data_IF_890158004661
#
_entry.id   IF_890158004661
#
_cell.length_a   1.000
_cell.length_b   1.000
_cell.length_c   1.000
_cell.angle_alpha   90.00
_cell.angle_beta   90.00
_cell.angle_gamma   90.00
#
_symmetry.space_group_name_H-M   'P 1'
#
loop_
_entity.id
_entity.type
_entity.pdbx_description
1 polymer ?
#
# COMPACT_ATOMS: atom_id res chain seq x y z
N UNK A 1 2.36 23.55 -30.08
CA UNK A 1 2.96 24.32 -29.32
C UNK A 1 1.51 24.83 -28.04
N UNK A 2 1.17 24.12 -27.39
CA UNK A 2 0.00 24.27 -26.37
C UNK A 2 0.96 23.99 -24.41
N UNK A 3 1.36 25.03 -24.32
CA UNK A 3 2.17 24.90 -23.37
C UNK A 3 0.90 25.09 -21.77
N UNK A 4 0.08 23.78 -21.84
CA UNK A 4 -0.24 23.83 -20.74
C UNK A 4 0.65 23.67 -19.30
N UNK A 5 0.85 24.25 -18.73
CA UNK A 5 1.50 24.74 -17.55
C UNK A 5 0.96 23.41 -16.33
N UNK A 6 2.00 22.43 -16.19
CA UNK A 6 1.68 21.30 -15.39
C UNK A 6 1.15 22.84 -13.96
N UNK A 7 0.20 21.94 -13.58
CA UNK A 7 -0.18 23.16 -12.05
C UNK A 7 0.47 21.95 -11.06
N UNK A 8 1.98 21.74 -11.10
CA UNK A 8 2.78 20.89 -10.01
C UNK A 8 2.83 22.41 -9.31
N UNK A 9 2.55 22.39 -7.94
CA UNK A 9 3.15 23.33 -7.05
C UNK A 9 4.13 23.69 -6.88
N UNK A 10 4.73 24.19 -7.77
CA UNK A 10 6.35 24.44 -7.47
C UNK A 10 6.87 25.51 -6.45
N UNK A 11 7.45 24.91 -5.75
CA UNK A 11 8.33 25.37 -4.41
C UNK A 11 9.22 26.78 -4.44
N UNK A 12 8.76 27.69 -4.09
CA UNK A 12 9.84 29.22 -4.34
C UNK A 12 11.03 28.94 -3.83
N UNK A 13 12.10 29.19 -4.65
CA UNK A 13 13.74 29.28 -4.13
C UNK A 13 13.94 30.23 -2.61
N UNK A 14 12.80 30.59 -2.09
CA UNK A 14 12.76 31.19 -0.82
C UNK A 14 12.53 29.87 0.34
N UNK A 15 11.22 29.10 -0.50
CA UNK A 15 10.72 27.89 0.72
C UNK A 15 11.67 26.98 0.98
N UNK A 16 12.36 26.48 -0.60
CA UNK A 16 13.63 25.68 -0.36
C UNK A 16 14.71 26.26 0.36
N UNK A 17 14.99 27.00 -0.18
CA UNK A 17 15.88 28.03 1.46
C UNK A 17 15.83 27.65 2.46
N UNK A 18 14.97 27.61 2.82
CA UNK A 18 14.07 27.75 4.55
C UNK A 18 14.01 26.44 4.82
N UNK A 19 13.20 25.51 4.25
CA UNK A 19 13.24 23.89 4.80
C UNK A 19 14.69 23.34 5.07
N UNK A 20 15.46 23.72 3.50
CA UNK A 20 16.93 23.06 3.62
C UNK A 20 17.90 23.41 5.20
N UNK A 21 17.63 25.09 4.98
CA UNK A 21 18.14 25.23 6.60
C UNK A 21 17.78 25.20 7.94
N UNK A 22 16.08 24.39 8.00
CA UNK A 22 15.45 24.07 8.90
C UNK A 22 16.05 22.62 9.32
N UNK A 23 16.24 22.18 8.28
CA UNK A 23 16.55 20.56 8.79
C UNK A 23 17.92 20.91 8.51
N UNK A 24 19.15 21.12 7.86
CA UNK A 24 20.00 21.87 8.59
C UNK A 24 20.95 21.59 10.02
N UNK A 25 19.17 22.37 10.78
CA UNK A 25 18.96 22.80 12.25
C UNK A 25 18.43 21.66 13.08
N UNK A 26 18.69 20.46 12.17
CA UNK A 26 17.65 19.33 12.73
C UNK A 26 16.38 19.55 13.42
N UNK A 27 15.80 20.52 12.72
CA UNK A 27 14.25 21.04 12.76
C UNK A 27 13.05 20.78 11.54
N UNK A 28 12.09 20.18 11.80
CA UNK A 28 11.40 20.08 10.44
C UNK A 28 10.20 20.93 10.38
N UNK A 29 9.49 21.58 9.31
CA UNK A 29 7.92 22.29 9.07
C UNK A 29 7.11 21.98 10.31
N UNK A 30 7.21 20.70 10.70
CA UNK A 30 5.60 20.30 11.09
C UNK A 30 5.73 20.08 12.38
N UNK A 31 7.22 20.13 13.18
CA UNK A 31 7.75 19.92 14.60
C UNK A 31 8.15 18.48 14.26
N UNK A 32 7.92 17.45 13.67
CA UNK A 32 8.48 16.21 14.25
C UNK A 32 10.56 16.51 13.99
N UNK A 33 10.83 15.36 14.42
CA UNK A 33 12.15 14.51 14.18
C UNK A 33 12.44 14.28 13.03
N UNK A 34 13.70 13.96 12.51
CA UNK A 34 13.85 13.73 11.44
C UNK A 34 13.55 12.48 11.08
N UNK A 35 13.45 11.46 11.79
CA UNK A 35 12.86 9.93 11.83
C UNK A 35 11.36 9.37 12.34
N UNK A 36 10.85 11.05 12.83
CA UNK A 36 9.51 10.19 12.98
C UNK A 36 8.72 10.09 12.23
N UNK A 37 7.73 9.11 12.51
CA UNK A 37 6.64 9.09 11.56
C UNK A 37 5.49 9.25 12.17
N UNK A 38 4.32 10.02 10.76
CA UNK A 38 3.12 10.72 11.00
C UNK A 38 2.21 9.40 11.90
N UNK A 39 1.34 10.14 13.21
CA UNK A 39 0.41 9.32 13.36
C UNK A 39 -0.26 8.61 12.57
N UNK A 40 -0.39 6.94 12.50
CA UNK A 40 -1.49 6.18 11.65
C UNK A 40 -2.39 6.43 12.72
N UNK A 41 -3.70 6.11 11.27
CA UNK A 41 -4.94 5.66 12.26
C UNK A 41 -5.92 4.99 10.91
N UNK A 42 -6.12 3.65 11.21
CA UNK A 42 -6.85 2.77 10.78
C UNK A 42 -8.38 2.63 10.84
N UNK A 43 -9.35 3.06 10.09
CA UNK A 43 -10.50 2.52 9.92
C UNK A 43 -11.01 1.75 8.90
N UNK A 44 -12.36 1.03 9.43
CA UNK A 44 -12.68 0.01 8.13
C UNK A 44 -14.21 0.50 8.34
N UNK A 45 -14.34 -0.31 7.15
CA UNK A 45 -15.93 0.34 6.30
C UNK A 45 -16.90 -0.39 6.80
N UNK A 46 -18.12 -0.41 6.58
CA UNK A 46 -18.92 -1.29 6.48
C UNK A 46 -18.79 -2.77 5.92
N UNK A 47 -18.54 -2.78 4.94
CA UNK A 47 -17.38 -4.16 4.06
C UNK A 47 -16.71 -4.81 4.43
N UNK A 48 -16.72 -6.14 4.09
CA UNK A 48 -15.24 -6.92 4.24
C UNK A 48 -14.82 -6.26 3.04
N UNK A 49 -13.71 -5.98 2.98
CA UNK A 49 -12.28 -5.82 2.26
C UNK A 49 -12.01 -3.72 1.74
N UNK A 50 -12.76 -3.45 2.90
CA UNK A 50 -12.97 -2.04 2.94
C UNK A 50 -11.95 -1.33 3.57
N UNK A 51 -10.63 -0.67 3.55
CA UNK A 51 -10.03 0.24 4.63
C UNK A 51 -10.07 1.77 4.43
N UNK A 52 -9.81 2.16 5.32
CA UNK A 52 -9.74 3.97 4.93
C UNK A 52 -8.28 4.14 6.66
N UNK A 53 -7.46 4.84 5.54
CA UNK A 53 -5.97 5.18 6.31
C UNK A 53 -5.55 6.67 6.11
N UNK A 54 -5.43 7.05 7.56
CA UNK A 54 -5.10 8.40 7.30
C UNK A 54 -3.70 8.63 8.74
N UNK A 55 -2.49 8.76 7.55
CA UNK A 55 -0.90 9.02 8.32
C UNK A 55 -1.16 10.64 8.04
N UNK A 56 -1.12 11.19 9.49
CA UNK A 56 -1.34 12.56 9.39
C UNK A 56 -2.55 12.94 8.80
N UNK A 57 -2.35 14.19 7.43
CA UNK A 57 -2.95 14.37 7.29
C UNK A 57 -3.46 13.67 5.49
N UNK A 58 -2.54 13.02 5.48
CA UNK A 58 -2.81 12.20 4.30
C UNK A 58 -3.72 10.86 4.48
N UNK A 59 -5.06 10.77 3.36
CA UNK A 59 -6.04 10.01 3.03
C UNK A 59 -6.03 9.33 2.38
N UNK A 60 -5.82 7.74 2.85
CA UNK A 60 -6.01 6.62 2.02
C UNK A 60 -7.23 5.46 2.45
N UNK A 61 -8.23 5.50 0.80
CA UNK A 61 -8.51 4.50 1.06
C UNK A 61 -8.85 3.44 0.16
N UNK A 62 -8.94 1.90 0.69
CA UNK A 62 -8.78 0.99 0.01
C UNK A 62 -9.62 -0.14 0.24
N UNK A 63 -9.93 -0.76 -1.26
CA UNK A 63 -11.08 -1.64 -1.61
C UNK A 63 -10.63 -2.76 -2.02
N UNK A 64 -10.87 -4.13 -1.61
CA UNK A 64 -10.63 -5.10 -2.50
C UNK A 64 -11.91 -5.65 -2.86
N UNK A 65 -11.45 -6.48 -4.29
CA UNK A 65 -12.49 -6.95 -5.08
C UNK A 65 -12.11 -8.42 -5.35
N UNK A 66 -13.08 -9.17 -5.43
CA UNK A 66 -12.71 -10.50 -6.20
C UNK A 66 -13.69 -10.94 -7.35
N UNK A 67 -13.17 -11.37 -8.23
CA UNK A 67 -13.60 -11.56 -9.69
C UNK A 67 -13.59 -13.44 -9.97
N UNK A 68 -14.44 -13.96 -10.73
CA UNK A 68 -14.23 -15.41 -10.99
C UNK A 68 -13.55 -15.23 -12.84
N UNK A 69 -12.73 -15.09 -12.77
CA UNK A 69 -11.99 -14.67 -14.17
C UNK A 69 -10.81 -16.45 -14.98
N UNK A 70 -11.01 -16.82 -16.01
CA UNK A 70 -9.98 -17.98 -16.95
C UNK A 70 -8.33 -17.38 -16.24
N UNK A 71 -7.86 -18.76 -15.66
CA UNK A 71 -6.50 -18.39 -15.43
C UNK A 71 -5.48 -18.07 -16.64
N UNK A 72 -4.56 -17.60 -16.95
CA UNK A 72 -3.62 -17.87 -17.63
C UNK A 72 -2.67 -19.29 -17.91
N UNK A 73 -2.99 -19.25 -19.80
CA UNK A 73 -2.64 -20.25 -20.00
C UNK A 73 -1.07 -21.03 -19.43
N UNK A 74 -0.21 -19.90 -18.74
CA UNK A 74 1.02 -20.07 -18.48
C UNK A 74 0.78 -20.56 -17.04
N UNK A 75 0.27 -20.12 -16.52
CA UNK A 75 0.05 -20.80 -14.81
C UNK A 75 -1.28 -21.27 -14.75
N UNK A 76 -2.23 -22.02 -14.63
CA UNK A 76 -3.21 -22.49 -14.68
C UNK A 76 -3.75 -22.93 -13.07
N UNK A 77 -3.04 -22.99 -12.50
CA UNK A 77 -3.23 -23.21 -10.70
C UNK A 77 -2.87 -21.75 -9.98
N UNK A 78 -2.73 -21.07 -10.75
CA UNK A 78 -2.27 -19.40 -9.81
C UNK A 78 -3.67 -18.62 -9.85
N UNK A 79 -3.88 -17.86 -9.01
CA UNK A 79 -4.98 -16.63 -9.09
C UNK A 79 -4.61 -15.51 -9.07
N UNK A 80 -5.06 -14.69 -10.00
CA UNK A 80 -4.73 -13.19 -10.96
C UNK A 80 -4.48 -11.78 -9.35
N UNK A 81 -3.51 -11.56 -9.49
CA UNK A 81 -3.71 -10.73 -8.62
C UNK A 81 -3.34 -8.92 -9.36
N UNK A 82 -4.24 -8.22 -9.11
CA UNK A 82 -4.02 -6.81 -9.75
C UNK A 82 -4.48 -5.75 -8.81
N UNK A 83 -3.35 -4.53 -9.02
CA UNK A 83 -3.40 -3.33 -8.43
C UNK A 83 -3.53 -1.85 -9.36
N UNK A 84 -4.55 -1.22 -9.04
CA UNK A 84 -5.11 -0.30 -9.11
C UNK A 84 -5.17 0.87 -7.87
N UNK A 85 -4.12 2.51 -8.44
CA UNK A 85 -4.28 3.32 -7.83
C UNK A 85 -4.57 4.66 -9.01
N UNK A 86 -5.81 5.63 -8.01
CA UNK A 86 -6.20 7.04 -8.65
C UNK A 86 -6.52 7.76 -7.32
N UNK A 87 -5.69 8.70 -7.94
CA UNK A 87 -5.81 10.20 -7.28
C UNK A 87 -7.17 10.91 -7.33
N UNK A 88 -7.73 10.97 -6.18
CA UNK A 88 -9.21 11.81 -6.12
C UNK A 88 -8.46 13.34 -6.34
N UNK A 89 -9.49 14.00 -7.36
CA UNK A 89 -9.60 15.55 -8.02
C UNK A 89 -10.06 16.35 -6.47
N UNK A 90 -10.62 15.39 -5.30
CA UNK A 90 -10.92 15.57 -3.86
C UNK A 90 -9.89 16.48 -3.10
N UNK A 91 -8.77 15.79 -3.69
CA UNK A 91 -7.79 15.67 -2.83
C UNK A 91 -6.55 17.08 -3.21
N UNK A 92 -6.40 17.11 -4.57
CA UNK A 92 -6.00 18.07 -5.17
C UNK A 92 -6.58 18.57 -6.84
N UNK A 93 -6.93 19.53 -6.94
CA UNK A 93 -7.50 19.89 -8.18
C UNK A 93 -7.11 19.51 -9.24
N UNK A 94 -5.43 19.69 -9.30
CA UNK A 94 -4.67 19.19 -10.45
C UNK A 94 -4.82 17.31 -11.00
N UNK A 95 -5.50 16.48 -9.94
CA UNK A 95 -5.49 15.49 -10.23
C UNK A 95 -6.85 14.88 -11.42
N UNK A 96 -6.47 14.94 -12.57
CA UNK A 96 -7.51 14.53 -13.35
C UNK A 96 -8.06 13.49 -13.43
N UNK A 97 -9.47 13.39 -13.31
CA UNK A 97 -10.70 12.24 -13.39
C UNK A 97 -9.98 11.45 -14.23
N UNK A 98 -10.24 9.87 -14.70
CA UNK A 98 -10.14 8.92 -15.20
C UNK A 98 -8.84 8.45 -16.31
N UNK A 99 -7.83 10.00 -16.12
CA UNK A 99 -6.77 9.51 -16.23
C UNK A 99 -5.73 9.59 -15.31
N UNK A 100 -5.19 8.15 -14.79
CA UNK A 100 -3.83 8.04 -13.75
C UNK A 100 -2.82 8.57 -14.51
N UNK A 101 -2.74 9.80 -13.71
CA UNK A 101 -1.43 10.83 -14.21
C UNK A 101 0.04 9.76 -13.67
N UNK A 102 1.05 10.23 -14.15
CA UNK A 102 2.58 9.55 -14.03
C UNK A 102 2.53 8.89 -12.46
N UNK A 103 2.09 10.05 -11.56
CA UNK A 103 2.73 9.90 -10.26
C UNK A 103 1.77 8.41 -9.35
N UNK A 104 0.37 8.79 -10.07
CA UNK A 104 -0.65 7.23 -9.74
C UNK A 104 -0.38 6.12 -10.22
N UNK A 105 0.13 5.97 -11.46
CA UNK A 105 1.20 4.83 -12.30
C UNK A 105 2.21 4.12 -11.45
N UNK A 106 3.12 5.44 -10.82
CA UNK A 106 4.51 4.95 -10.04
C UNK A 106 3.79 4.38 -8.66
N UNK A 107 3.07 5.16 -8.02
CA UNK A 107 2.56 4.78 -7.22
C UNK A 107 1.91 2.91 -6.71
N UNK A 108 1.15 3.27 -7.89
CA UNK A 108 1.03 1.65 -8.28
C UNK A 108 1.80 0.67 -8.45
N UNK A 109 2.85 0.18 -8.96
CA UNK A 109 4.02 -0.06 -9.00
C UNK A 109 4.80 -0.59 -7.96
N UNK A 110 4.79 0.81 -7.09
CA UNK A 110 5.25 0.99 -5.93
C UNK A 110 4.38 -0.61 -4.73
N UNK A 111 3.45 -0.36 -5.01
CA UNK A 111 2.46 -1.08 -3.87
C UNK A 111 2.78 -2.46 -4.86
N UNK A 112 2.57 -2.77 -5.80
CA UNK A 112 2.62 -4.14 -7.30
C UNK A 112 3.91 -5.12 -6.88
N UNK A 113 4.71 -4.58 -6.81
CA UNK A 113 6.12 -4.57 -6.32
C UNK A 113 5.87 -5.41 -4.67
N UNK A 114 5.32 -4.26 -3.80
CA UNK A 114 5.93 -4.56 -2.16
C UNK A 114 4.41 -5.92 -2.29
N UNK A 115 4.00 -6.16 -2.76
CA UNK A 115 2.45 -7.17 -2.30
C UNK A 115 2.73 -8.41 -3.10
N UNK A 116 3.16 -8.24 -4.49
CA UNK A 116 2.88 -9.35 -5.70
C UNK A 116 4.65 -9.99 -5.49
N UNK A 117 5.66 -8.62 -5.45
CA UNK A 117 7.04 -9.59 -5.62
C UNK A 117 7.31 -10.21 -4.05
N UNK A 118 6.55 -9.91 -3.06
CA UNK A 118 6.74 -10.33 -2.13
C UNK A 118 5.79 -11.62 -1.44
N UNK A 119 5.39 -11.68 -2.35
CA UNK A 119 4.17 -12.99 -2.26
C UNK A 119 3.54 -12.68 -0.91
N UNK A 120 3.12 -11.63 -0.70
CA UNK A 120 2.36 -11.44 0.86
C UNK A 120 1.05 -12.38 0.80
N UNK A 121 0.18 -12.47 -0.51
CA UNK A 121 -1.13 -13.32 -0.57
C UNK A 121 -0.66 -14.71 -1.18
N UNK A 122 -1.29 -15.40 -1.24
CA UNK A 122 -0.94 -16.94 -1.37
C UNK A 122 -1.86 -17.12 -2.47
N UNK A 123 -1.21 -17.38 -3.93
CA UNK A 123 -2.09 -17.09 -5.32
C UNK A 123 -2.44 -18.32 -5.67
N UNK A 124 -2.09 -19.25 -4.77
CA UNK A 124 -2.53 -20.57 -5.74
C UNK A 124 -4.08 -21.27 -4.22
N UNK A 125 -3.65 -20.36 -3.65
CA UNK A 125 -5.02 -20.73 -2.39
C UNK A 125 -6.30 -19.75 -3.08
N UNK A 126 -5.93 -18.87 -4.15
CA UNK A 126 -7.44 -18.27 -5.08
C UNK A 126 -7.36 -19.23 -5.64
N UNK A 127 -7.41 -19.85 -6.55
CA UNK A 127 -7.01 -20.85 -7.57
C UNK A 127 -8.65 -22.21 -7.09
N UNK A 128 -9.69 -21.65 -7.68
CA UNK A 128 -11.14 -22.53 -7.41
C UNK A 128 -10.71 -23.99 -8.27
N UNK A 129 -10.39 -24.25 -9.43
CA UNK A 129 -10.64 -24.82 -10.41
C UNK A 129 -8.96 -24.95 -11.07
N UNK A 130 -8.21 -25.80 -11.18
CA UNK A 130 -6.74 -25.67 -12.33
C UNK A 130 -6.84 -25.70 -13.39
N UNK A 131 -7.02 -24.58 -13.74
CA UNK A 131 -7.02 -24.21 -15.72
C UNK A 131 -8.21 -23.66 -16.19
N UNK A 132 -9.38 -23.29 -15.47
CA UNK A 132 -10.51 -22.93 -15.63
C UNK A 132 -10.90 -21.86 -14.65
N UNK A 133 -10.91 -21.52 -13.64
CA UNK A 133 -11.33 -20.09 -13.08
C UNK A 133 -10.59 -19.79 -11.83
N UNK A 134 -9.94 -18.36 -11.72
CA UNK A 134 -9.62 -18.12 -10.56
C UNK A 134 -9.87 -16.92 -9.85
N UNK A 135 -9.38 -16.55 -8.87
CA UNK A 135 -10.22 -15.12 -8.06
C UNK A 135 -9.46 -14.05 -8.70
N UNK A 136 -9.30 -12.70 -9.20
CA UNK A 136 -8.26 -11.70 -9.46
C UNK A 136 -9.24 -10.79 -7.95
N UNK A 137 -7.64 -10.26 -8.07
CA UNK A 137 -8.14 -9.13 -6.78
C UNK A 137 -7.88 -7.97 -7.43
N UNK A 138 -8.31 -7.06 -7.11
CA UNK A 138 -7.94 -5.61 -7.43
C UNK A 138 -7.92 -4.40 -6.33
N UNK A 139 -6.79 -3.54 -5.50
CA UNK A 139 -6.53 -2.91 -4.71
C UNK A 139 -5.80 -1.27 -4.50
N UNK A 140 -5.69 -0.89 -3.27
CA UNK A 140 -4.75 0.56 -2.79
C UNK A 140 -3.85 0.29 -2.23
N UNK A 141 -3.70 1.61 -1.54
CA UNK A 141 -2.16 1.71 -1.05
C UNK A 141 -1.96 0.85 -0.14
N UNK A 142 -0.35 1.36 0.42
CA UNK A 142 -0.05 -0.31 0.75
C UNK A 142 -0.31 -0.49 2.36
N UNK A 143 -0.29 0.41 3.42
CA UNK A 143 -1.07 0.26 4.40
C UNK A 143 -2.79 -0.34 4.34
N UNK A 144 -3.05 0.65 4.09
CA UNK A 144 -4.36 0.14 3.21
C UNK A 144 -4.51 -0.91 2.87
N UNK A 145 -4.10 -1.28 1.58
CA UNK A 145 -4.15 -2.47 0.74
C UNK A 145 -3.83 -3.60 1.93
N UNK A 146 -3.29 -3.69 2.53
CA UNK A 146 -2.83 -5.15 3.76
C UNK A 146 -4.00 -4.96 5.04
N UNK A 147 -4.28 -3.73 5.78
CA UNK A 147 -5.90 -3.72 6.34
C UNK A 147 -6.68 -4.25 5.66
N UNK A 148 -7.31 -3.89 4.23
CA UNK A 148 -8.24 -4.11 3.85
C UNK A 148 -7.98 -5.62 3.06
N UNK A 149 -7.11 -6.21 2.69
CA UNK A 149 -6.81 -7.44 2.63
C UNK A 149 -6.69 -8.98 3.62
N UNK A 150 -6.48 -8.24 5.13
CA UNK A 150 -6.94 -9.02 6.15
C UNK A 150 -7.86 -9.09 7.05
N UNK A 151 -9.14 -8.01 6.15
CA UNK A 151 -10.70 -7.97 6.46
C UNK A 151 -10.98 -8.55 5.28
N UNK A 152 -10.95 -8.17 4.35
CA UNK A 152 -11.32 -9.16 3.20
C UNK A 152 -11.81 -10.64 3.19
N UNK A 153 -12.90 -11.29 2.48
CA UNK A 153 -13.73 -12.67 3.07
C UNK A 153 -13.80 -12.70 1.29
N UNK A 154 -13.60 -13.84 0.74
CA UNK A 154 -14.19 -14.41 -0.52
C UNK A 154 -15.32 -15.43 0.23
N UNK A 155 -16.36 -15.23 -0.78
CA UNK A 155 -17.22 -16.50 -0.58
C UNK A 155 -16.67 -17.71 -1.04
N UNK A 156 -17.51 -18.95 -0.71
CA UNK A 156 -16.57 -20.32 -0.43
C UNK A 156 -17.55 -20.40 -2.04
N UNK A 157 -16.53 -21.66 -2.69
CA UNK A 157 -16.77 -22.25 -4.18
C UNK A 157 -16.98 -23.30 -3.93
N UNK A 158 -17.81 -24.14 -4.78
CA UNK A 158 -17.98 -25.47 -4.78
C UNK A 158 -17.62 -26.11 -5.94
N UNK A 159 -16.62 -27.06 -6.57
CA UNK A 159 -17.04 -27.44 -8.12
C UNK A 159 -17.60 -28.38 -7.76
N UNK A 160 -18.90 -28.22 -9.08
CA UNK A 160 -20.03 -29.50 -9.30
C UNK A 160 -20.29 -30.15 -10.24
N UNK A 161 -21.51 -31.08 -10.73
CA UNK A 161 -21.61 -31.09 -12.16
C UNK A 161 -20.92 -32.33 -12.64
N UNK A 162 -21.42 -33.51 -13.65
CA UNK A 162 -21.13 -34.49 -13.98
C UNK A 162 -19.79 -34.54 -14.26
N UNK A 163 -19.11 -33.19 -15.24
CA UNK A 163 -17.77 -33.59 -15.61
C UNK A 163 -16.92 -32.51 -14.89
N UNK A 164 -17.35 -32.38 -13.58
CA UNK A 164 -16.88 -30.88 -12.83
C UNK A 164 -16.24 -29.63 -13.73
N UNK A 165 -17.72 -28.75 -14.40
CA UNK A 165 -17.15 -27.68 -14.97
C UNK A 165 -17.98 -26.65 -14.40
N UNK A 166 -19.35 -27.05 -13.29
CA UNK A 166 -20.10 -25.82 -13.01
C UNK A 166 -19.31 -25.07 -11.23
N UNK A 167 -19.16 -24.00 -11.24
CA UNK A 167 -18.45 -23.52 -10.20
C UNK A 167 -19.82 -22.92 -9.74
N UNK A 168 -20.32 -23.33 -8.58
CA UNK A 168 -21.47 -23.39 -7.38
C UNK A 168 -20.59 -21.99 -6.45
N UNK A 169 -21.06 -20.58 -6.15
CA UNK A 169 -20.82 -19.93 -5.29
C UNK A 169 -21.51 -19.93 -4.41
N UNK A 170 -21.47 -19.82 -2.99
CA UNK A 170 -22.56 -20.43 -1.99
C UNK A 170 -22.92 -18.68 -1.55
N UNK A 171 -23.98 -18.33 -1.23
CA UNK A 171 -24.24 -17.17 -0.65
C UNK A 171 -23.92 -16.94 1.08
N UNK A 172 -23.90 -15.77 1.21
CA UNK A 172 -22.67 -15.76 2.80
C UNK A 172 -23.62 -16.27 4.20
N UNK A 173 -24.90 -16.47 3.61
CA UNK A 173 -26.19 -16.89 4.65
C UNK A 173 -25.91 -18.44 4.60
N UNK A 174 -25.63 -19.29 3.20
CA UNK A 174 -25.54 -20.54 3.56
C UNK A 174 -24.03 -20.81 4.31
N UNK A 175 -22.84 -20.95 3.51
CA UNK A 175 -21.53 -21.03 3.91
C UNK A 175 -20.70 -19.13 4.32
N UNK A 176 -19.87 -19.34 5.18
CA UNK A 176 -19.54 -18.56 6.18
C UNK A 176 -18.20 -18.07 5.07
N UNK A 177 -17.94 -16.81 4.89
CA UNK A 177 -17.06 -16.04 3.92
C UNK A 177 -15.81 -16.80 4.17
N UNK A 178 -14.60 -17.03 3.44
CA UNK A 178 -12.92 -17.61 3.72
C UNK A 178 -12.36 -16.30 3.85
N UNK A 179 -11.62 -16.40 4.50
CA UNK A 179 -10.21 -15.50 4.41
C UNK A 179 -8.88 -15.56 3.68
N UNK A 180 -8.34 -14.37 3.23
CA UNK A 180 -7.00 -14.60 2.32
C UNK A 180 -6.34 -15.31 3.38
N UNK A 181 -5.60 -16.18 2.60
CA UNK A 181 -4.30 -16.68 3.72
C UNK A 181 -2.91 -15.40 3.11
N UNK A 182 -2.36 -14.69 4.21
CA UNK A 182 -1.44 -13.79 3.85
C UNK A 182 -0.15 -14.41 4.54
N UNK A 183 0.76 -14.25 3.68
CA UNK A 183 1.98 -14.71 4.54
C UNK A 183 2.54 -13.99 5.56
N UNK A 184 2.73 -12.32 5.29
CA UNK A 184 4.07 -11.33 6.23
C UNK A 184 3.14 -10.29 5.61
N UNK A 185 3.45 -9.75 5.83
CA UNK A 185 2.98 -8.06 5.96
C UNK A 185 3.91 -6.99 5.61
N UNK A 186 4.15 -7.13 4.04
CA UNK A 186 5.17 -6.05 4.39
C UNK A 186 4.97 -4.11 3.78
N UNK A 187 5.37 -3.63 4.75
CA UNK A 187 5.25 -2.24 4.93
C UNK A 187 6.21 -1.52 4.28
N UNK A 188 5.68 -0.58 3.72
CA UNK A 188 6.56 0.12 2.72
C UNK A 188 6.89 1.84 3.98
N UNK A 189 8.61 2.00 3.75
CA UNK A 189 8.82 3.40 5.01
C UNK A 189 9.42 3.95 3.45
N UNK A 190 8.77 5.53 3.11
CA UNK A 190 9.70 6.33 2.40
C UNK A 190 11.02 7.19 2.74
N UNK A 191 11.50 7.44 2.59
CA UNK A 191 12.83 8.38 2.92
C UNK A 191 13.08 9.29 1.69
N UNK A 192 13.15 10.39 2.52
CA UNK A 192 13.39 11.85 1.12
C UNK A 192 15.11 12.05 1.77
N UNK A 193 16.11 12.42 0.92
CA UNK A 193 17.33 12.88 0.82
C UNK A 193 17.71 14.04 0.32
N UNK A 194 18.60 15.08 1.42
CA UNK A 194 18.51 16.57 0.96
C UNK A 194 20.15 16.26 1.06
N UNK A 195 20.49 17.51 1.03
CA UNK A 195 21.90 18.15 0.70
C UNK A 195 23.00 16.97 -0.06
N UNK A 196 22.69 16.27 -0.98
CA UNK A 196 23.33 15.56 -1.37
C UNK A 196 23.49 14.02 -0.96
N UNK A 197 22.63 13.96 0.05
CA UNK A 197 22.71 12.74 1.01
C UNK A 197 23.35 12.69 2.01
N UNK A 198 22.91 13.90 2.91
CA UNK A 198 23.70 14.41 3.89
C UNK A 198 22.91 14.58 4.87
N UNK A 199 21.44 14.59 5.21
CA UNK A 199 20.46 14.76 5.44
C UNK A 199 19.43 14.02 5.32
N UNK A 200 19.41 12.90 6.21
CA UNK A 200 17.87 11.83 5.66
C UNK A 200 16.88 12.11 6.50
N UNK A 201 15.69 12.15 5.86
CA UNK A 201 14.50 12.32 6.62
C UNK A 201 13.53 11.82 6.46
N UNK A 202 12.52 10.57 7.16
CA UNK A 202 11.54 9.45 7.02
C UNK A 202 10.54 9.66 7.31
N UNK A 203 9.46 9.63 6.13
CA UNK A 203 8.20 9.89 5.83
C UNK A 203 8.30 11.69 5.72
N UNK A 204 8.87 11.67 4.51
CA UNK A 204 8.89 13.27 4.13
C UNK A 204 7.26 14.08 3.95
N UNK A 205 6.84 15.28 4.24
CA UNK A 205 5.77 15.83 3.49
C UNK A 205 5.90 16.40 2.41
N UNK A 206 5.06 16.84 1.83
CA UNK A 206 4.24 17.29 0.23
C UNK A 206 5.62 18.39 -0.10
N UNK A 207 5.80 19.21 1.25
CA UNK A 207 6.55 20.34 0.67
C UNK A 207 8.00 20.13 0.90
N UNK A 208 8.45 18.85 1.65
CA UNK A 208 9.76 18.23 1.67
C UNK A 208 10.20 17.06 0.50
N UNK A 209 9.32 16.69 -0.30
CA UNK A 209 9.09 16.27 -0.84
C UNK A 209 9.27 17.09 -2.65
N UNK A 210 8.58 18.06 -2.20
CA UNK A 210 9.24 18.99 -3.85
C UNK A 210 10.26 19.81 -3.93
N UNK A 211 11.76 19.18 -2.27
CA UNK A 211 12.75 20.44 -2.13
C UNK A 211 13.47 19.02 -2.20
N UNK A 212 13.36 17.92 -1.78
CA UNK A 212 14.21 16.62 -1.65
C UNK A 212 15.40 16.23 -2.83
N UNK A 213 16.39 16.21 -2.75
CA UNK A 213 17.11 15.29 -4.15
C UNK A 213 16.92 14.25 -4.57
N UNK A 214 16.54 13.57 -3.72
CA UNK A 214 15.97 12.25 -4.04
C UNK A 214 15.46 11.14 -3.13
N UNK A 215 14.43 10.23 -3.16
CA UNK A 215 14.17 9.49 -2.48
C UNK A 215 14.56 8.15 -3.03
N UNK A 216 13.99 6.98 -1.21
CA UNK A 216 14.19 5.68 -1.47
C UNK A 216 12.58 5.34 -0.60
N UNK A 217 12.23 4.22 -1.30
CA UNK A 217 11.46 3.50 -0.15
C UNK A 217 11.77 2.01 -0.19
N UNK A 218 11.67 1.58 1.02
CA UNK A 218 12.11 0.38 1.56
C UNK A 218 10.75 -0.47 1.92
N UNK A 219 10.56 -1.45 1.63
CA UNK A 219 9.68 -2.12 2.73
C UNK A 219 10.14 -3.72 3.12
N UNK A 220 9.73 -3.35 4.40
CA UNK A 220 10.30 -4.45 5.12
C UNK A 220 9.38 -4.92 5.77
N UNK A 221 9.60 -6.73 6.55
CA UNK A 221 7.83 -7.36 6.97
C UNK A 221 8.57 -6.89 8.68
N UNK A 222 7.34 -7.68 9.39
CA UNK A 222 8.28 -7.44 10.96
C UNK A 222 8.94 -7.99 11.25
N UNK A 223 9.22 -9.31 10.58
CA UNK A 223 10.77 -9.70 11.18
C UNK A 223 12.03 -8.98 10.84
N UNK A 224 11.61 -8.06 9.83
CA UNK A 224 13.04 -7.06 9.15
C UNK A 224 13.83 -8.03 8.33
N UNK A 225 13.01 -9.06 7.31
CA UNK A 225 13.17 -9.10 5.89
C UNK A 225 13.12 -8.40 5.24
N UNK A 226 14.10 -7.87 4.31
CA UNK A 226 13.57 -6.85 3.58
C UNK A 226 12.53 -7.26 1.81
N UNK A 227 11.66 -7.11 1.40
CA UNK A 227 11.03 -7.54 0.71
C UNK A 227 11.12 -6.58 -0.75
N UNK A 228 11.18 -5.31 -0.70
CA UNK A 228 11.72 -4.46 -2.24
C UNK A 228 12.36 -3.40 -1.44
N UNK A 229 13.42 -2.57 -2.40
CA UNK A 229 13.68 -1.44 -2.14
C UNK A 229 13.66 -0.77 -3.58
N UNK A 230 13.54 0.34 -3.23
CA UNK A 230 12.72 1.52 -4.59
C UNK A 230 14.05 2.98 -4.68
N UNK A 231 14.61 3.18 -5.10
CA UNK A 231 15.66 4.42 -5.34
C UNK A 231 15.37 4.93 -6.69
N UNK A 232 13.93 5.48 -7.15
CA UNK A 232 14.09 6.33 -8.50
C UNK A 232 15.06 7.73 -8.09
N UNK A 233 15.61 8.02 -9.60
CA UNK A 233 16.22 9.16 -9.64
C UNK A 233 17.93 9.08 -9.73
N UNK A 234 19.05 10.02 -10.01
CA UNK A 234 19.87 9.74 -10.96
C UNK A 234 21.37 10.12 -9.19
N UNK A 235 21.02 10.50 -8.49
CA UNK A 235 21.80 10.83 -7.59
C UNK A 235 21.96 9.34 -6.60
N UNK A 236 23.49 9.29 -6.75
CA UNK A 236 24.09 8.48 -6.03
C UNK A 236 23.86 8.49 -4.15
N UNK A 237 23.68 7.72 -3.64
CA UNK A 237 23.28 7.37 -1.85
C UNK A 237 24.62 6.55 -0.77
N UNK A 238 25.30 7.13 -0.27
CA UNK A 238 26.54 6.00 0.00
C UNK A 238 25.58 5.04 0.90
N UNK A 239 26.79 3.83 0.78
CA UNK A 239 26.02 2.75 1.54
C UNK A 239 25.55 2.70 3.01
N UNK A 240 26.53 3.51 3.57
CA UNK A 240 26.08 3.53 5.06
C UNK A 240 24.86 4.38 5.20
N UNK A 241 24.59 5.17 4.09
CA UNK A 241 23.26 5.56 4.68
C UNK A 241 21.79 4.81 4.25
N UNK A 242 22.57 4.40 3.43
CA UNK A 242 21.01 3.00 2.56
C UNK A 242 21.01 1.60 3.87
N UNK A 243 21.76 1.42 4.30
CA UNK A 243 22.33 0.42 5.38
C UNK A 243 21.91 1.22 6.92
N UNK A 244 21.63 2.58 6.79
CA UNK A 244 20.87 3.40 8.01
C UNK A 244 19.77 3.48 8.03
N UNK A 245 19.12 3.90 6.73
CA UNK A 245 17.41 3.71 6.32
C UNK A 245 16.67 2.08 6.58
N UNK A 246 17.29 1.00 6.08
CA UNK A 246 17.42 -0.31 6.31
C UNK A 246 16.92 -0.40 8.24
N UNK A 247 17.79 -0.40 8.69
CA UNK A 247 17.45 -0.20 10.10
C UNK A 247 16.61 0.26 11.16
N UNK A 248 16.50 1.45 10.19
CA UNK A 248 15.04 2.26 10.32
C UNK A 248 13.93 1.87 10.24
N UNK A 249 13.88 1.27 9.52
CA UNK A 249 12.37 1.15 8.82
C UNK A 249 12.57 -0.58 9.24
N UNK A 250 13.33 -1.24 9.36
CA UNK A 250 13.06 -2.90 10.49
C UNK A 250 12.44 -2.30 11.89
N UNK A 251 12.99 -0.98 12.31
CA UNK A 251 12.73 -0.81 13.69
C UNK A 251 11.31 -0.76 13.93
N UNK A 252 10.54 0.19 12.71
CA UNK A 252 9.29 0.20 12.50
C UNK A 252 8.25 -0.38 12.12
N UNK A 253 8.64 -1.43 11.59
CA UNK A 253 7.79 -2.54 10.81
C UNK A 253 6.87 -3.31 11.60
N UNK A 254 7.98 -3.89 12.92
CA UNK A 254 7.12 -4.54 14.04
C UNK A 254 5.87 -3.95 14.85
N UNK A 255 6.71 -2.65 14.81
CA UNK A 255 5.52 -1.90 15.80
C UNK A 255 3.85 -1.37 14.67
N UNK A 256 4.56 -1.10 13.61
CA UNK A 256 3.46 -0.43 12.58
C UNK A 256 2.04 -2.16 12.33
N UNK A 257 3.44 -2.89 12.18
CA UNK A 257 2.44 -4.29 12.01
C UNK A 257 1.65 -4.77 13.08
N UNK A 258 1.72 -4.46 14.15
CA UNK A 258 1.23 -4.38 15.52
C UNK A 258 -0.10 -3.67 15.37
N UNK A 259 -0.01 -2.47 15.11
CA UNK A 259 -1.10 -1.04 15.13
C UNK A 259 -2.14 -2.14 14.24
N UNK A 260 -1.72 -2.49 12.64
CA UNK A 260 -2.68 -3.04 11.60
C UNK A 260 -3.13 -4.06 12.47
N UNK A 261 -2.97 -5.19 13.20
CA UNK A 261 -3.23 -6.39 13.43
C UNK A 261 -4.08 -6.17 14.18
N UNK A 262 -4.21 -5.13 15.33
CA UNK A 262 -4.87 -4.69 16.73
C UNK A 262 -5.93 -3.83 15.96
N UNK A 263 -6.01 -3.07 14.93
CA UNK A 263 -7.02 -2.46 14.28
C UNK A 263 -8.06 -3.36 13.71
N UNK A 264 -7.43 -4.76 13.24
CA UNK A 264 -7.99 -5.92 12.60
C UNK A 264 -8.84 -6.50 13.83
N UNK A 265 -8.01 -6.92 14.72
CA UNK A 265 -8.71 -7.54 15.40
C UNK A 265 -10.09 -6.84 16.18
N UNK A 266 -10.14 -5.72 16.13
CA UNK A 266 -11.04 -4.62 16.85
C UNK A 266 -12.10 -4.58 15.89
N UNK A 267 -11.93 -4.51 14.82
CA UNK A 267 -13.21 -4.77 14.00
C UNK A 267 -13.83 -6.02 13.54
N UNK A 268 -13.38 -7.22 14.14
CA UNK A 268 -13.94 -8.50 13.96
C UNK A 268 -14.39 -8.79 15.24
N UNK A 269 -14.08 -7.99 16.28
CA UNK A 269 -14.50 -8.18 17.71
C UNK A 269 -16.55 -7.19 17.91
N UNK A 270 -16.07 -6.09 17.01
CA UNK A 270 -17.48 -5.42 16.65
C UNK A 270 -18.58 -6.34 15.66
N UNK A 271 -17.71 -6.71 14.92
CA UNK A 271 -18.90 -7.28 13.76
C UNK A 271 -19.61 -8.94 14.39
N UNK A 272 -18.54 -9.40 15.35
CA UNK A 272 -19.30 -10.49 16.23
C UNK A 272 -20.53 -10.24 16.91
N UNK A 273 -20.24 -8.98 17.77
CA UNK A 273 -20.86 -8.55 18.66
C UNK A 273 -22.60 -7.81 17.57
N UNK A 274 -21.99 -7.29 16.40
CA UNK A 274 -23.52 -6.81 15.80
C UNK A 274 -24.42 -7.70 15.50
N UNK A 275 -23.53 -9.53 15.23
CA UNK A 275 -24.52 -10.64 14.65
C UNK A 275 -25.16 -10.90 15.95
N UNK A 276 -25.09 -11.06 16.95
CA UNK A 276 -25.44 -11.55 18.07
C UNK A 276 -26.53 -10.49 18.87
N UNK A 277 -27.22 -9.38 18.83
CA UNK A 277 -28.56 -8.95 18.55
C UNK A 277 -28.91 -8.67 18.06
#
# INVERSE_FOLDING_TARGET
>A
MDGRLSNKWRVTVNESKFVESALQSELRVDGRGLYDYRKLTIKFGKEYGSSEVQLGQTHVMAFVTAQLVQPYKDRPNEGSFSIFTEFSPMADPSFEPVHPGESAVELGRIIDRALRESRVVDTESLCVFAGKLVWNLVDAANIAALAALLTFRRPDCTVGGENSQEVIIHPPEEREPLPLIIHHLPIAFTFGFFNKGSILVMDPTVVEEAVMSGRMTVTVNANGDICAIQKPGEEGVNQSVILHCLRLASSRAAATTKIIREAVRLKHTTVRGAHRR
#
